data_IF_815378045088
#
_entry.id   IF_815378045088
#
_cell.length_a   1.000
_cell.length_b   1.000
_cell.length_c   1.000
_cell.angle_alpha   90.00
_cell.angle_beta   90.00
_cell.angle_gamma   90.00
#
_symmetry.space_group_name_H-M   'P 1'
#
loop_
_entity.id
_entity.type
_entity.pdbx_description
1 polymer ?
#
# COMPACT_ATOMS: atom_id res chain seq x y z
N UNK A 1 -10.82 8.06 -5.29
CA UNK A 1 -10.84 8.51 -3.89
C UNK A 1 -10.10 7.81 -3.09
N UNK A 2 -10.09 6.91 -2.56
CA UNK A 2 -9.32 6.17 -1.48
C UNK A 2 -7.89 5.71 -2.05
N UNK A 3 -7.55 5.33 -3.23
CA UNK A 3 -6.08 5.20 -3.80
C UNK A 3 -5.73 6.40 -3.65
N UNK A 4 -6.03 7.87 -4.28
CA UNK A 4 -5.02 9.02 -4.37
C UNK A 4 -5.15 9.45 -2.83
N UNK A 5 -6.16 9.39 -1.84
CA UNK A 5 -5.97 9.41 -0.47
C UNK A 5 -4.82 8.98 0.20
N UNK A 6 -4.48 7.93 0.20
CA UNK A 6 -3.76 6.78 0.15
C UNK A 6 -1.92 7.08 -0.50
N UNK A 7 -1.84 7.72 -1.69
CA UNK A 7 -0.68 8.00 -2.19
C UNK A 7 -0.43 9.18 -1.45
N UNK A 8 -1.18 10.51 -1.48
CA UNK A 8 -0.91 11.87 -0.84
C UNK A 8 -0.74 11.65 0.53
N UNK A 9 -1.13 10.48 1.14
CA UNK A 9 -0.72 10.54 2.56
C UNK A 9 0.74 9.77 2.86
N UNK A 10 0.86 8.64 1.78
CA UNK A 10 2.28 8.46 1.73
C UNK A 10 3.12 9.21 1.63
N UNK A 11 3.16 10.71 0.45
CA UNK A 11 3.96 11.40 -0.16
C UNK A 11 4.11 12.65 0.67
N UNK A 12 3.21 12.67 1.43
CA UNK A 12 3.25 13.68 2.98
C UNK A 12 4.12 13.71 3.79
N UNK A 13 4.16 12.36 3.91
CA UNK A 13 5.09 11.74 4.81
C UNK A 13 6.45 11.52 4.59
N UNK A 14 6.82 11.96 3.02
CA UNK A 14 7.88 10.77 2.36
C UNK A 14 8.21 9.39 2.15
N UNK A 15 6.95 8.59 2.41
CA UNK A 15 7.43 7.09 2.18
C UNK A 15 7.52 7.15 0.62
N UNK A 16 8.70 6.58 0.45
CA UNK A 16 8.67 6.11 -1.37
C UNK A 16 7.80 4.78 -0.91
N UNK A 17 6.50 4.84 -2.03
CA UNK A 17 6.01 3.88 -2.60
C UNK A 17 6.00 3.66 -3.87
N UNK A 18 5.61 2.10 -4.40
CA UNK A 18 5.49 1.84 -6.37
C UNK A 18 3.96 1.71 -5.93
N UNK A 19 3.65 2.61 -7.07
CA UNK A 19 1.64 2.31 -7.44
C UNK A 19 1.73 1.14 -8.54
N UNK A 20 1.02 0.35 -8.38
CA UNK A 20 0.47 -0.67 -9.05
C UNK A 20 -1.17 -0.45 -9.51
N UNK A 21 -1.31 -0.04 -10.44
CA UNK A 21 -2.66 0.18 -10.98
C UNK A 21 -3.32 -1.28 -11.77
N UNK A 22 -4.58 -1.68 -11.05
CA UNK A 22 -4.87 -2.83 -11.87
C UNK A 22 -5.73 -2.51 -12.97
N UNK A 23 -5.77 -0.98 -12.95
CA UNK A 23 -6.52 -0.97 -14.32
C UNK A 23 -5.91 -0.75 -15.72
N UNK A 24 -4.55 -0.75 -15.41
CA UNK A 24 -4.03 -0.32 -16.72
C UNK A 24 -2.74 -2.08 -16.28
N UNK A 25 -2.38 -2.51 -15.39
CA UNK A 25 -1.74 -3.67 -14.92
C UNK A 25 -2.50 -4.80 -14.76
N UNK A 26 -2.51 -5.82 -15.88
CA UNK A 26 -3.11 -7.21 -15.72
C UNK A 26 -2.70 -7.82 -14.34
N UNK A 27 -1.01 -7.66 -14.74
CA UNK A 27 -0.50 -8.44 -13.45
C UNK A 27 -0.74 -8.12 -11.75
N UNK A 28 -0.76 -6.35 -11.94
CA UNK A 28 -1.26 -6.15 -10.41
C UNK A 28 -2.14 -6.40 -10.23
N UNK A 29 -3.39 -6.85 -10.96
CA UNK A 29 -4.65 -7.34 -11.11
C UNK A 29 -4.80 -9.02 -10.56
N UNK A 30 -3.91 -9.68 -11.42
CA UNK A 30 -3.30 -11.14 -11.42
C UNK A 30 -2.80 -11.15 -9.70
N UNK A 31 -1.93 -10.36 -9.13
CA UNK A 31 -1.62 -10.29 -7.77
C UNK A 31 -2.37 -10.34 -6.89
N UNK A 32 -3.26 -9.18 -6.89
CA UNK A 32 -4.06 -8.40 -6.38
C UNK A 32 -5.13 -10.06 -5.99
N UNK A 33 -5.58 -10.40 -6.89
CA UNK A 33 -6.57 -11.48 -6.88
C UNK A 33 -6.06 -12.79 -6.09
N UNK A 34 -4.64 -13.17 -6.32
CA UNK A 34 -3.92 -13.97 -5.66
C UNK A 34 -3.66 -13.70 -3.97
N UNK A 35 -3.81 -12.73 -3.41
CA UNK A 35 -3.54 -12.20 -2.41
C UNK A 35 -5.46 -12.40 -1.78
N UNK A 36 -6.36 -12.49 -2.69
CA UNK A 36 -7.71 -12.43 -2.51
C UNK A 36 -8.45 -11.54 -2.03
N UNK A 37 -7.84 -10.52 -2.54
CA UNK A 37 -8.52 -9.17 -2.43
C UNK A 37 -9.21 -8.82 -3.90
N UNK A 38 -10.32 -7.57 -3.87
CA UNK A 38 -11.09 -7.06 -4.80
C UNK A 38 -11.00 -5.93 -4.97
N UNK A 39 -10.89 -5.17 -3.86
CA UNK A 39 -10.49 -3.47 -3.56
C UNK A 39 -9.46 -3.11 -3.53
N UNK A 40 -10.02 -1.90 -3.89
CA UNK A 40 -8.15 -0.54 -3.66
C UNK A 40 -8.57 -0.09 -3.09
N UNK A 41 -7.65 0.54 -2.35
CA UNK A 41 -6.04 0.41 -2.02
C UNK A 41 -6.01 -0.95 -1.62
N UNK A 42 -4.90 -1.10 -2.30
CA UNK A 42 -3.87 -2.64 -1.11
C UNK A 42 -2.73 -2.09 -1.08
N UNK A 43 -2.26 -2.14 0.33
CA UNK A 43 -1.13 -1.57 0.51
C UNK A 43 -0.36 -2.68 1.14
N UNK A 44 0.63 -2.94 0.80
CA UNK A 44 1.51 -3.88 0.96
C UNK A 44 3.04 -3.27 1.69
N UNK A 45 3.22 -3.47 3.02
CA UNK A 45 4.00 -3.02 3.53
C UNK A 45 5.37 -4.07 4.02
N UNK A 46 6.64 -4.43 3.78
CA UNK A 46 7.40 -6.19 3.88
C UNK A 46 6.23 -6.85 3.61
N UNK A 47 5.77 -7.79 4.67
CA UNK A 47 4.82 -8.84 4.75
C UNK A 47 3.69 -8.74 5.08
N UNK A 48 3.13 -7.09 5.98
CA UNK A 48 1.88 -6.70 6.03
C UNK A 48 0.99 -5.92 5.00
N UNK A 49 0.31 -6.86 4.75
CA UNK A 49 -0.95 -6.27 3.80
C UNK A 49 -2.42 -5.65 4.40
N UNK A 50 -2.69 -4.58 3.82
CA UNK A 50 -3.61 -3.17 4.50
C UNK A 50 -4.35 -3.35 3.40
N UNK A 51 -5.59 -3.22 3.79
CA UNK A 51 -6.74 -3.29 2.82
C UNK A 51 -7.16 -2.23 2.86
N UNK A 52 -7.43 -0.93 1.76
CA UNK A 52 -8.38 0.26 2.21
C UNK A 52 -7.47 1.34 2.83
N UNK A 53 -7.93 2.14 2.69
CA UNK A 53 -7.32 3.08 3.34
C UNK A 53 -6.83 3.81 5.04
N UNK A 54 -6.00 2.97 5.84
CA UNK A 54 -5.96 2.82 7.43
C UNK A 54 -4.71 3.90 7.52
N UNK A 55 -4.58 5.07 8.01
CA UNK A 55 -3.32 6.03 8.30
C UNK A 55 -2.70 5.32 9.94
N UNK A 56 -3.35 4.81 10.66
CA UNK A 56 -2.90 3.53 12.08
C UNK A 56 -2.65 3.07 11.69
N UNK A 57 -2.66 2.13 10.85
CA UNK A 57 -1.89 0.48 10.06
C UNK A 57 -0.63 0.98 9.41
N UNK A 58 -1.09 1.91 8.38
CA UNK A 58 -0.10 2.19 7.63
C UNK A 58 1.41 3.13 8.42
N UNK A 59 0.94 3.99 9.40
CA UNK A 59 2.04 4.33 10.24
C UNK A 59 2.87 3.31 11.21
N UNK A 60 1.89 2.17 11.35
CA UNK A 60 2.63 1.11 12.46
C UNK A 60 3.51 0.36 12.33
N UNK A 61 3.25 0.22 10.72
CA UNK A 61 4.09 -0.70 10.24
C UNK A 61 5.63 0.04 9.08
N UNK A 62 5.04 1.43 8.57
CA UNK A 62 6.48 2.19 7.66
C UNK A 62 6.86 2.50 8.63
N UNK A 63 6.63 2.77 10.31
CA UNK A 63 8.16 2.96 10.99
C UNK A 63 8.76 2.28 11.23
N UNK A 64 8.60 0.91 11.68
CA UNK A 64 9.09 -0.51 11.74
C UNK A 64 9.87 -0.87 10.64
N UNK A 65 9.66 -0.44 9.44
CA UNK A 65 10.37 -0.52 8.25
C UNK A 65 11.91 0.10 8.47
N UNK A 66 11.64 1.43 8.85
CA UNK A 66 13.09 2.02 8.97
C UNK A 66 14.06 2.16 9.95
N UNK A 67 13.09 1.81 11.11
CA UNK A 67 14.30 1.53 12.28
C UNK A 67 15.00 -0.15 12.11
N UNK A 68 14.37 -1.28 11.41
CA UNK A 68 15.27 -2.02 11.12
C UNK A 68 16.66 -1.91 10.48
N UNK A 69 16.87 -0.73 9.21
CA UNK A 69 18.11 -0.34 8.50
C UNK A 69 18.64 -0.05 8.82
N UNK A 70 19.14 0.33 10.31
CA UNK A 70 19.74 0.84 11.30
C UNK A 70 21.22 0.07 12.23
#
# INVERSE_FOLDING_TARGET
MFCDQAKEYLSQKGIKFQERDVAQDPSALADLKKLGYMTTPVIIIDSTVIVGFDPVKIDKHAVDSKTRLS
#
